data_IF_504709013720
#
_entry.id   IF_504709013720
#
_cell.length_a   1.000
_cell.length_b   1.000
_cell.length_c   1.000
_cell.angle_alpha   90.00
_cell.angle_beta   90.00
_cell.angle_gamma   90.00
#
_symmetry.space_group_name_H-M   'P 1'
#
loop_
_entity.id
_entity.type
_entity.pdbx_description
1 polymer ?
#
# COMPACT_ATOMS: atom_id res chain seq x y z
N UNK A 1 4.09 -9.14 5.74
CA UNK A 1 3.21 -8.30 4.95
C UNK A 1 2.98 -9.76 3.32
N UNK A 2 1.89 -9.44 2.55
CA UNK A 2 1.46 -10.49 1.67
C UNK A 2 2.58 -10.79 0.46
N UNK A 3 3.20 -11.85 0.24
CA UNK A 3 3.86 -12.19 -0.99
C UNK A 3 3.44 -11.63 -2.46
N UNK A 4 2.02 -11.66 -2.40
CA UNK A 4 1.44 -10.81 -3.92
C UNK A 4 1.65 -9.63 -4.24
N UNK A 5 1.90 -9.37 -2.82
CA UNK A 5 2.55 -7.40 -3.30
C UNK A 5 3.88 -7.36 -4.00
N UNK A 6 5.06 -8.44 -3.95
CA UNK A 6 6.14 -8.08 -3.90
C UNK A 6 6.73 -9.15 -5.39
N UNK A 7 5.42 -9.98 -5.73
CA UNK A 7 5.66 -11.03 -6.85
C UNK A 7 6.39 -10.19 -7.65
N UNK A 8 8.34 -10.65 -8.93
CA UNK A 8 8.20 -9.85 -10.05
C UNK A 8 7.27 -9.98 -10.92
N UNK A 9 6.60 -11.11 -11.28
CA UNK A 9 5.61 -11.45 -12.24
C UNK A 9 4.18 -10.55 -12.12
N UNK A 10 3.67 -9.71 -11.52
CA UNK A 10 2.93 -8.72 -11.26
C UNK A 10 2.87 -7.92 -12.47
N UNK A 11 1.11 -8.14 -12.94
CA UNK A 11 1.18 -7.18 -13.74
C UNK A 11 0.91 -5.66 -12.89
N UNK A 12 2.06 -4.93 -13.20
CA UNK A 12 1.67 -3.11 -12.73
C UNK A 12 0.58 -2.28 -13.54
N UNK A 13 -0.07 -1.67 -12.78
CA UNK A 13 -0.83 -0.28 -13.65
C UNK A 13 -0.54 0.57 -12.81
N UNK A 14 -0.49 1.85 -13.79
CA UNK A 14 -0.49 3.09 -13.16
C UNK A 14 -1.10 3.98 -12.78
N UNK A 15 -1.84 4.28 -11.76
CA UNK A 15 -3.17 5.41 -11.42
C UNK A 15 -2.53 6.73 -11.03
N UNK A 16 -3.36 7.60 -11.39
CA UNK A 16 -3.02 8.87 -10.34
C UNK A 16 -4.37 9.20 -9.93
N UNK A 17 -4.35 9.39 -8.52
CA UNK A 17 -5.24 9.74 -7.24
C UNK A 17 -4.80 11.29 -6.80
N UNK A 18 -5.97 11.93 -6.44
CA UNK A 18 -5.85 12.99 -5.32
C UNK A 18 -6.15 12.46 -3.87
N UNK A 19 -5.07 12.53 -3.16
CA UNK A 19 -5.79 12.36 -1.68
C UNK A 19 -5.17 13.57 -0.50
N UNK A 20 -6.04 13.37 0.52
CA UNK A 20 -5.76 14.19 1.21
C UNK A 20 -4.25 14.43 1.62
N UNK A 21 -3.82 15.78 1.57
CA UNK A 21 -2.09 15.96 1.94
C UNK A 21 -1.69 15.44 3.51
N UNK A 22 -2.34 15.55 4.46
CA UNK A 22 -2.46 15.76 5.79
C UNK A 22 -1.94 13.73 6.23
N UNK A 23 -2.86 13.31 5.68
CA UNK A 23 -3.67 11.47 5.93
C UNK A 23 -1.94 11.28 5.15
N UNK A 24 -1.79 11.71 3.82
CA UNK A 24 -0.84 11.35 3.27
C UNK A 24 0.59 11.19 3.47
N UNK A 25 0.92 12.58 4.27
CA UNK A 25 2.33 13.04 5.04
C UNK A 25 2.22 11.61 6.32
N UNK A 26 1.47 11.86 6.96
CA UNK A 26 1.42 10.65 8.15
C UNK A 26 1.53 9.35 7.92
N UNK A 27 1.24 8.97 6.72
CA UNK A 27 1.23 7.50 6.15
C UNK A 27 2.30 7.42 5.60
N UNK A 28 3.30 8.46 5.09
CA UNK A 28 4.80 8.23 4.12
C UNK A 28 5.69 8.36 5.48
N UNK A 29 5.50 9.30 6.55
CA UNK A 29 6.02 9.04 7.76
C UNK A 29 5.99 8.11 8.83
N UNK A 30 5.03 7.11 8.30
CA UNK A 30 5.25 5.92 9.21
C UNK A 30 6.00 4.53 8.56
N UNK A 31 6.07 4.81 6.52
CA UNK A 31 6.77 4.13 6.03
C UNK A 31 7.83 4.07 6.14
N UNK A 32 8.75 5.29 6.48
CA UNK A 32 9.85 5.86 6.49
C UNK A 32 10.47 5.37 7.86
N UNK A 33 9.90 5.59 8.54
CA UNK A 33 10.72 5.06 9.93
C UNK A 33 10.50 3.55 10.11
N UNK A 34 9.31 3.09 10.07
CA UNK A 34 9.09 1.44 10.37
C UNK A 34 9.32 0.87 9.34
N UNK A 35 9.34 0.97 8.32
CA UNK A 35 10.04 -0.06 6.83
C UNK A 35 10.57 0.90 6.04
N UNK A 36 11.33 1.28 6.32
CA UNK A 36 12.74 1.84 5.20
C UNK A 36 13.25 1.04 4.47
N UNK A 37 13.77 -0.22 4.48
CA UNK A 37 13.58 -1.14 3.30
C UNK A 37 12.86 -1.71 2.22
N UNK A 38 11.37 -1.14 2.49
CA UNK A 38 10.43 -1.39 1.91
C UNK A 38 10.27 0.30 0.67
N UNK A 39 9.71 -0.53 -0.70
CA UNK A 39 9.21 0.65 -1.49
C UNK A 39 8.23 1.04 -1.23
N UNK A 40 8.11 2.42 -1.44
CA UNK A 40 6.59 3.07 -0.98
C UNK A 40 4.96 2.40 -1.81
N UNK A 41 5.93 2.21 -3.09
CA UNK A 41 4.76 1.06 -4.27
C UNK A 41 4.39 -0.45 -3.76
N UNK A 42 4.99 -0.46 -2.69
CA UNK A 42 4.92 -2.12 -2.20
C UNK A 42 4.13 -1.83 -0.60
N UNK A 43 3.94 -0.61 -0.24
CA UNK A 43 3.29 -0.24 0.97
C UNK A 43 1.84 0.24 0.75
N UNK A 44 1.77 0.67 -0.64
CA UNK A 44 0.53 1.35 -1.16
C UNK A 44 -0.32 -0.09 -1.42
N UNK A 45 0.29 -1.07 -2.17
CA UNK A 45 0.00 -2.35 -2.90
C UNK A 45 -0.46 -2.92 -1.35
N UNK A 46 0.11 -3.06 -0.29
CA UNK A 46 -0.27 -3.72 1.25
C UNK A 46 -1.44 -2.93 1.74
N UNK A 47 -1.44 -1.62 2.03
CA UNK A 47 -2.81 -0.94 2.06
C UNK A 47 -3.80 -1.06 1.47
N UNK A 48 -3.63 -1.20 0.21
CA UNK A 48 -4.97 -1.39 -0.72
C UNK A 48 -5.48 -2.58 -0.34
N UNK A 49 -4.49 -4.04 -0.51
CA UNK A 49 -5.08 -5.24 -0.12
C UNK A 49 -5.47 -5.50 0.89
N UNK A 50 -5.13 -4.88 2.17
CA UNK A 50 -5.43 -4.60 3.80
C UNK A 50 -7.00 -4.03 3.82
N UNK A 51 -7.34 -2.48 3.12
CA UNK A 51 -8.40 -2.34 2.51
C UNK A 51 -9.15 -3.03 2.20
N UNK A 52 -9.11 -4.16 1.01
CA UNK A 52 -10.18 -5.04 0.87
C UNK A 52 -10.14 -6.27 1.49
N UNK A 53 -9.52 -6.97 2.52
CA UNK A 53 -9.13 -7.81 3.09
C UNK A 53 -10.23 -7.32 4.43
N UNK A 54 -10.33 -6.26 4.94
CA UNK A 54 -11.20 -5.79 5.72
C UNK A 54 -12.51 -5.77 5.47
N UNK A 55 -12.58 -5.13 4.07
CA UNK A 55 -14.39 -5.94 3.78
C UNK A 55 -14.82 -6.86 2.93
N UNK A 56 -13.95 -7.82 2.46
CA UNK A 56 -14.16 -8.84 2.01
C UNK A 56 -15.07 -10.13 2.96
N UNK A 57 -14.21 -9.54 4.14
CA UNK A 57 -15.22 -10.84 5.24
C UNK A 57 -16.47 -10.23 5.87
N UNK A 58 -17.25 -9.68 5.35
CA UNK A 58 -18.59 -9.22 5.02
C UNK A 58 -19.41 -9.86 4.30
N UNK A 59 -19.29 -11.62 4.45
CA UNK A 59 -20.55 -12.30 3.43
C UNK A 59 -20.99 -13.37 4.68
#
# INVERSE_FOLDING_TARGET
MDKSVYDPDVKLVTKSIKVNNEIYSRFITLCENEFPHLKLKDLISQALLDFTKSYTTKK
#
